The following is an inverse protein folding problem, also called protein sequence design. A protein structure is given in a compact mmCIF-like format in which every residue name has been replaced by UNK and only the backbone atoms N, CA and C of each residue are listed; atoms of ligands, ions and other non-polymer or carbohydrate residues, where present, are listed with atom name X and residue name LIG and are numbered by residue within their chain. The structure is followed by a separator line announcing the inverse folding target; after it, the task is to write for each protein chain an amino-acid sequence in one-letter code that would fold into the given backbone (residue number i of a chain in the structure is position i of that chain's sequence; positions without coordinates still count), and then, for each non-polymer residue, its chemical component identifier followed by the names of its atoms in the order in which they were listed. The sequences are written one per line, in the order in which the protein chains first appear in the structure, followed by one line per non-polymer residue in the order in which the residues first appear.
data_IF_326994618518
#
_entry.id   IF_326994618518
#
_cell.length_a   1.000
_cell.length_b   1.000
_cell.length_c   1.000
_cell.angle_alpha   90.00
_cell.angle_beta   90.00
_cell.angle_gamma   90.00
#
_symmetry.space_group_name_H-M   'P 1'
#
loop_
_entity.id
_entity.type
_entity.pdbx_description
1 polymer ?
#
# COMPACT_ATOMS: atom_id res chain seq x y z
N UNK A 1 5.14 -4.65 1.68
CA UNK A 1 4.20 -5.40 -0.68
C UNK A 1 3.88 -3.88 -0.95
N UNK A 2 3.66 -4.42 -2.04
CA UNK A 2 3.61 -3.20 -3.72
C UNK A 2 2.90 -3.49 -4.07
N UNK A 3 1.95 -2.59 -4.90
CA UNK A 3 1.34 -2.20 -5.93
C UNK A 3 1.36 -1.36 -6.38
N UNK A 4 1.02 -1.00 -8.14
CA UNK A 4 1.49 -0.12 -8.92
C UNK A 4 -0.15 -0.15 -10.21
N UNK A 5 -0.27 1.27 -10.15
CA UNK A 5 -1.62 1.24 -11.71
C UNK A 5 -1.07 2.37 -12.40
N UNK A 6 -0.63 2.27 -13.55
CA UNK A 6 -0.08 2.90 -14.60
C UNK A 6 -1.08 3.37 -15.64
N UNK A 7 -1.43 4.81 -16.18
CA UNK A 7 -2.26 4.82 -17.07
C UNK A 7 -1.58 5.63 -18.03
N UNK A 8 -1.57 5.53 -19.15
CA UNK A 8 -0.93 6.23 -20.32
C UNK A 8 -1.69 6.94 -21.37
N UNK A 9 -3.07 7.16 -20.99
CA UNK A 9 -4.25 7.77 -21.61
C UNK A 9 -3.77 9.13 -21.59
N UNK A 10 -4.11 10.31 -22.53
CA UNK A 10 -4.32 11.84 -21.89
C UNK A 10 -5.43 12.31 -21.69
N UNK A 11 -4.93 13.48 -21.05
CA UNK A 11 -4.18 13.75 -19.41
C UNK A 11 -3.90 12.05 -18.66
N UNK A 12 -2.85 11.99 -18.67
CA UNK A 12 -2.51 10.61 -17.52
C UNK A 12 -2.86 10.83 -16.18
N UNK A 13 -2.77 12.17 -15.92
CA UNK A 13 -3.44 13.11 -14.23
C UNK A 13 -4.99 11.94 -14.42
N UNK A 14 -5.30 12.35 -15.31
CA UNK A 14 -6.44 12.00 -14.87
C UNK A 14 -7.13 10.48 -13.93
N UNK A 15 -6.00 9.55 -13.85
CA UNK A 15 -5.84 8.72 -13.31
C UNK A 15 -6.35 9.39 -11.50
N UNK A 16 -5.61 10.13 -11.09
CA UNK A 16 -5.76 11.08 -9.64
C UNK A 16 -6.92 11.08 -9.46
N UNK A 17 -8.03 11.67 -10.58
CA UNK A 17 -9.78 11.89 -10.28
C UNK A 17 -10.13 10.02 -10.14
N UNK A 18 -9.77 9.50 -11.00
CA UNK A 18 -10.38 8.05 -10.63
C UNK A 18 -10.75 7.50 -9.72
N UNK A 19 -9.26 7.74 -9.14
CA UNK A 19 -8.77 6.63 -7.95
C UNK A 19 -8.91 7.55 -6.50
N UNK A 20 -9.98 9.17 -7.02
CA UNK A 20 -10.16 10.11 -6.14
C UNK A 20 -8.65 10.21 -4.64
N UNK A 21 -7.61 10.58 -5.28
CA UNK A 21 -6.41 10.78 -4.83
C UNK A 21 -5.51 11.65 -5.59
N UNK A 22 -5.15 13.05 -5.46
CA UNK A 22 -4.36 14.15 -5.81
C UNK A 22 -2.93 13.55 -5.49
N UNK A 23 -2.22 13.70 -7.28
CA UNK A 23 -1.26 13.17 -7.44
C UNK A 23 0.15 13.97 -6.24
N UNK A 24 -0.25 15.32 -6.13
CA UNK A 24 0.75 16.44 -5.71
C UNK A 24 1.08 16.01 -4.54
N UNK A 25 -0.33 14.64 -3.63
CA UNK A 25 0.03 14.48 -1.88
C UNK A 25 0.00 13.39 -1.96
N UNK A 26 0.77 12.65 -0.76
CA UNK A 26 1.55 11.22 -0.33
C UNK A 26 -0.08 11.26 0.38
N UNK A 27 -0.66 9.77 0.35
CA UNK A 27 -2.35 9.61 1.16
C UNK A 27 -1.55 7.91 2.17
N UNK A 28 -1.95 8.61 3.18
CA UNK A 28 -1.23 7.69 4.82
C UNK A 28 -3.10 7.19 4.89
N UNK A 29 -3.12 5.90 4.76
CA UNK A 29 -4.19 5.34 5.26
C UNK A 29 -3.79 4.09 7.16
N UNK A 30 -4.43 4.55 7.33
CA UNK A 30 -4.12 3.40 8.65
C UNK A 30 -4.83 2.62 8.64
N UNK A 31 -4.35 0.53 8.28
CA UNK A 31 -5.01 -0.29 8.93
C UNK A 31 -4.83 -0.87 10.41
N UNK A 32 -5.50 -2.04 10.74
CA UNK A 32 -5.74 -2.55 12.02
C UNK A 32 -4.28 -3.37 12.45
N UNK A 33 -3.40 -3.76 11.52
CA UNK A 33 -2.06 -3.99 11.34
C UNK A 33 -0.84 -3.52 10.30
N UNK A 34 -0.93 -2.09 10.18
CA UNK A 34 0.19 -1.23 10.01
C UNK A 34 -0.40 -0.45 9.27
N UNK A 35 -0.32 0.47 7.90
CA UNK A 35 -0.16 1.74 7.08
C UNK A 35 -0.20 1.79 5.74
N UNK A 36 -1.01 1.66 4.70
CA UNK A 36 -1.32 1.95 3.25
C UNK A 36 -0.45 3.33 3.15
N UNK A 37 0.84 3.50 2.16
CA UNK A 37 0.90 4.21 1.54
C UNK A 37 0.82 4.36 0.26
N UNK A 38 0.01 5.86 -0.20
CA UNK A 38 -0.11 6.02 -1.59
C UNK A 38 0.20 7.13 -2.30
N UNK A 39 1.28 7.09 -3.03
CA UNK A 39 1.62 8.28 -3.87
C UNK A 39 2.04 8.12 -5.42
N UNK A 40 2.55 9.23 -6.04
CA UNK A 40 2.65 8.92 -7.53
C UNK A 40 3.79 9.16 -7.85
N UNK A 41 4.79 8.15 -8.12
CA UNK A 41 6.02 8.33 -8.45
C UNK A 41 6.39 9.62 -10.12
N UNK A 42 5.27 9.11 -10.46
CA UNK A 42 5.31 9.90 -12.12
C UNK A 42 3.66 10.33 -11.93
N UNK A 43 4.08 11.73 -12.81
CA UNK A 43 2.56 12.26 -12.83
C UNK A 43 2.73 13.56 -14.06
N UNK A 44 2.65 13.35 -15.58
CA UNK A 44 2.16 13.89 -16.23
C UNK A 44 1.44 13.65 -17.55
N UNK A 45 0.94 14.32 -18.40
CA UNK A 45 0.05 14.02 -19.20
C UNK A 45 0.25 12.96 -20.09
N UNK A 46 1.34 12.70 -19.94
CA UNK A 46 1.45 11.11 -20.78
C UNK A 46 1.23 10.05 -20.20
N UNK A 47 1.83 10.40 -19.12
CA UNK A 47 1.99 8.87 -18.44
C UNK A 47 2.01 9.39 -16.49
N UNK A 48 0.86 8.52 -16.05
CA UNK A 48 0.66 8.37 -14.57
C UNK A 48 0.80 7.10 -13.48
N UNK A 49 1.41 7.19 -12.77
CA UNK A 49 1.65 5.95 -11.90
C UNK A 49 1.39 5.78 -10.53
N UNK A 50 0.02 5.34 -9.67
CA UNK A 50 -0.42 5.20 -8.96
C UNK A 50 0.57 4.40 -8.24
N UNK A 51 1.46 4.61 -6.69
CA UNK A 51 1.68 3.51 -5.93
C UNK A 51 1.43 3.28 -4.74
N UNK A 52 0.71 2.24 -4.42
CA UNK A 52 0.50 2.06 -3.10
C UNK A 52 1.67 1.27 -2.33
N UNK A 53 2.20 1.01 -1.36
CA UNK A 53 2.36 0.70 -0.41
C UNK A 53 2.01 0.21 1.38
N UNK A 54 2.35 -0.96 1.06
CA UNK A 54 2.14 -1.35 2.74
C UNK A 54 3.22 -1.48 3.51
N UNK A 55 2.88 -0.79 4.71
CA UNK A 55 4.46 -0.81 5.83
C UNK A 55 3.15 -1.98 6.69
N UNK A 56 3.68 -2.91 7.30
CA UNK A 56 3.07 -3.97 8.02
C UNK A 56 3.88 -3.40 9.58
N UNK A 57 2.95 -3.66 10.51
CA UNK A 57 3.70 -3.80 12.03
C UNK A 57 3.54 -5.47 12.25
N UNK A 58 4.42 -5.75 12.38
CA UNK A 58 4.49 -7.42 12.51
C UNK A 58 3.96 -7.73 13.78
N UNK A 59 4.33 -6.82 14.82
CA UNK A 59 4.77 -7.11 16.37
C UNK A 59 3.27 -7.13 16.46
N UNK A 60 2.34 -5.95 16.00
CA UNK A 60 0.83 -5.08 16.07
C UNK A 60 -0.24 -6.36 15.18
N UNK A 61 0.21 -7.02 14.12
CA UNK A 61 -0.34 -8.14 13.80
C UNK A 61 -0.46 -9.78 14.42
N UNK A 62 0.35 -10.04 15.25
CA UNK A 62 0.46 -11.31 16.40
C UNK A 62 -0.34 -10.86 17.39
N UNK A 63 -0.42 -9.38 17.98
CA UNK A 63 -0.74 -8.95 19.68
C UNK A 63 -2.69 -9.43 19.34
N UNK A 64 -2.87 -10.02 20.04
CA UNK A 64 -4.69 -10.15 20.03
C UNK A 64 -4.80 -11.29 19.76
N UNK A 65 -4.45 -11.96 18.50
CA UNK A 65 -4.79 -13.47 17.73
C UNK A 65 -4.65 -14.65 18.61
N UNK A 66 -5.79 -15.14 18.93
CA UNK A 66 -5.48 -16.93 20.03
C UNK A 66 -4.99 -18.00 19.47
N UNK A 67 -3.88 -18.22 20.08
CA UNK A 67 -3.28 -19.54 19.56
C UNK A 67 -3.77 -20.50 18.12
N UNK A 68 -2.82 -20.41 16.94
CA UNK A 68 -2.97 -21.18 16.18
C UNK A 68 -1.76 -22.07 15.45
N UNK A 69 -0.87 -21.42 16.12
CA UNK A 69 0.36 -22.02 15.30
C UNK A 69 1.50 -21.38 16.54
N UNK A 70 2.93 -22.35 16.57
CA UNK A 70 4.13 -22.06 17.34
C UNK A 70 4.24 -20.94 17.17
N UNK A 71 5.04 -20.29 18.54
CA UNK A 71 5.01 -19.03 18.81
C UNK A 71 6.32 -18.31 18.51
N UNK A 72 7.10 -18.83 17.51
CA UNK A 72 7.81 -18.32 16.57
C UNK A 72 7.42 -17.90 14.63
N UNK A 73 6.55 -18.88 14.51
CA UNK A 73 6.10 -18.75 13.24
C UNK A 73 4.97 -17.62 13.12
N UNK A 74 4.46 -16.84 14.25
CA UNK A 74 4.06 -16.14 14.45
C UNK A 74 4.83 -14.72 14.39
N UNK A 75 5.56 -14.65 14.88
CA UNK A 75 6.52 -12.99 14.64
C UNK A 75 7.38 -13.07 13.85
N UNK A 76 7.92 -14.48 13.09
CA UNK A 76 8.76 -14.59 11.97
C UNK A 76 8.08 -15.30 10.91
N UNK A 77 7.40 -14.57 9.87
CA UNK A 77 7.13 -14.57 8.94
C UNK A 77 6.94 -13.77 7.65
N UNK A 78 6.36 -14.57 6.27
CA UNK A 78 6.10 -13.59 5.25
C UNK A 78 5.19 -12.61 5.06
N UNK A 79 3.92 -12.56 6.23
CA UNK A 79 2.92 -11.66 5.91
C UNK A 79 3.37 -10.39 5.82
N UNK A 80 4.45 -9.53 6.09
CA UNK A 80 4.92 -8.06 5.95
C UNK A 80 5.12 -8.29 4.23
N UNK A 81 5.17 -9.05 3.78
CA UNK A 81 6.25 -9.04 2.33
C UNK A 81 5.33 -9.56 1.38
N UNK A 82 4.35 -10.50 1.67
CA UNK A 82 3.62 -11.15 0.32
C UNK A 82 1.84 -10.76 0.63
N UNK A 83 1.11 -10.94 -0.54
CA UNK A 83 -0.33 -10.59 -0.61
C UNK A 83 -0.96 -12.04 -0.18
#
# INVERSE_FOLDING_TARGET
MFLSITATHRPATDLGFLLRKNPARMHETELSFGRALTLYPEASDERCTAALVLEVDPVGLVRGKGDAGGPMDQYVNDRPYTP
#
